data_IF_332114739913
#
_entry.id   IF_332114739913
#
_cell.length_a   1.000
_cell.length_b   1.000
_cell.length_c   1.000
_cell.angle_alpha   90.00
_cell.angle_beta   90.00
_cell.angle_gamma   90.00
#
_symmetry.space_group_name_H-M   'P 1'
#
loop_
_entity.id
_entity.type
_entity.pdbx_description
1 polymer ?
#
# COMPACT_ATOMS: atom_id res chain seq x y z
N UNK A 1 -27.66 -53.43 5.50
CA UNK A 1 -27.35 -53.57 7.26
C UNK A 1 -28.48 -53.03 7.66
N UNK A 2 -29.72 -54.32 7.44
CA UNK A 2 -30.69 -53.70 7.94
C UNK A 2 -31.65 -55.56 8.34
N UNK A 3 -30.75 -56.45 8.41
CA UNK A 3 -30.72 -57.74 8.92
C UNK A 3 -31.19 -58.06 10.75
N UNK A 4 -30.80 -57.40 11.30
CA UNK A 4 -30.73 -57.57 12.75
C UNK A 4 -32.03 -56.67 13.62
N UNK A 5 -32.72 -55.94 12.87
CA UNK A 5 -34.22 -55.08 13.39
C UNK A 5 -35.29 -55.84 12.61
N UNK A 6 -35.45 -56.72 11.71
CA UNK A 6 -36.15 -57.75 11.24
C UNK A 6 -36.40 -59.10 11.95
N UNK A 7 -35.15 -59.01 12.65
CA UNK A 7 -34.99 -60.47 13.57
C UNK A 7 -35.88 -59.95 14.97
N UNK A 8 -35.96 -58.56 15.53
CA UNK A 8 -36.25 -58.55 16.83
C UNK A 8 -38.08 -57.90 16.53
N UNK A 9 -37.75 -57.92 15.87
CA UNK A 9 -40.32 -57.52 15.46
C UNK A 9 -40.74 -59.17 14.89
N UNK A 10 -39.93 -60.25 14.33
CA UNK A 10 -40.59 -61.43 14.35
C UNK A 10 -40.52 -62.23 15.60
N UNK A 11 -39.78 -61.84 16.55
CA UNK A 11 -40.57 -62.97 17.95
C UNK A 11 -41.25 -62.12 18.45
N UNK A 12 -41.76 -60.61 18.42
CA UNK A 12 -42.37 -59.79 18.81
C UNK A 12 -43.78 -59.98 18.44
N UNK A 13 -43.79 -60.31 16.91
CA UNK A 13 -45.36 -60.90 16.14
C UNK A 13 -46.03 -62.05 16.77
N UNK A 14 -44.87 -63.19 17.07
CA UNK A 14 -45.33 -64.44 17.01
C UNK A 14 -45.57 -64.68 18.71
N UNK A 15 -45.63 -63.97 19.60
CA UNK A 15 -46.57 -64.46 20.88
C UNK A 15 -47.59 -63.08 21.04
N UNK A 16 -47.92 -62.51 20.38
CA UNK A 16 -49.05 -61.35 20.87
C UNK A 16 -50.47 -62.05 19.95
N UNK A 17 -49.79 -62.16 18.63
CA UNK A 17 -51.22 -61.40 17.83
C UNK A 17 -51.56 -63.39 17.33
N UNK A 18 -51.17 -64.25 17.45
CA UNK A 18 -51.87 -64.94 17.41
C UNK A 18 -52.88 -65.99 18.03
N UNK A 19 -53.50 -64.92 18.99
CA UNK A 19 -54.81 -65.36 19.53
C UNK A 19 -55.59 -64.78 19.68
N UNK A 20 -55.61 -63.62 18.99
CA UNK A 20 -56.97 -62.64 18.62
C UNK A 20 -57.08 -63.30 17.11
N UNK A 21 -56.31 -63.93 16.12
CA UNK A 21 -56.51 -63.95 14.73
C UNK A 21 -57.21 -65.54 14.70
N UNK A 22 -57.42 -65.95 15.71
CA UNK A 22 -57.68 -67.49 15.66
C UNK A 22 -59.23 -67.28 16.37
N UNK A 23 -59.60 -66.35 16.82
CA UNK A 23 -61.34 -66.43 17.66
C UNK A 23 -61.96 -65.24 16.34
N UNK A 24 -61.43 -64.83 15.63
CA UNK A 24 -62.59 -63.91 14.47
C UNK A 24 -62.06 -64.54 13.60
N UNK A 25 -63.39 -65.12 13.02
CA UNK A 25 -63.06 -65.68 11.77
C UNK A 25 -63.11 -64.69 10.60
N UNK A 26 -64.31 -63.50 10.63
CA UNK A 26 -64.00 -62.37 10.07
C UNK A 26 -62.91 -61.96 9.46
N UNK A 27 -61.89 -61.81 10.53
CA UNK A 27 -60.54 -61.55 10.28
C UNK A 27 -59.57 -62.33 9.40
N UNK A 28 -60.02 -63.45 9.43
CA UNK A 28 -59.13 -64.82 8.82
C UNK A 28 -59.48 -64.66 7.58
N UNK A 29 -60.94 -64.87 7.30
CA UNK A 29 -61.59 -64.42 5.93
C UNK A 29 -60.80 -63.24 4.96
N UNK A 30 -60.89 -62.19 5.39
CA UNK A 30 -60.25 -60.81 5.19
C UNK A 30 -58.83 -61.10 4.44
N UNK A 31 -58.11 -61.98 5.59
CA UNK A 31 -56.50 -61.46 5.35
C UNK A 31 -56.49 -63.00 3.88
N UNK A 32 -57.09 -64.08 3.58
CA UNK A 32 -57.36 -64.89 2.92
C UNK A 32 -57.20 -64.57 1.65
N UNK A 33 -59.31 -63.35 1.90
CA UNK A 33 -58.99 -62.69 0.54
C UNK A 33 -58.36 -61.77 0.17
N UNK A 34 -57.69 -60.57 0.83
CA UNK A 34 -56.56 -59.86 0.69
C UNK A 34 -55.39 -60.89 -0.60
N UNK A 35 -54.74 -61.82 0.30
CA UNK A 35 -53.66 -62.66 -0.13
C UNK A 35 -54.59 -63.30 -1.61
N UNK A 36 -55.17 -63.94 -1.68
CA UNK A 36 -56.21 -64.07 -2.90
C UNK A 36 -55.68 -63.50 -3.80
N UNK A 37 -56.52 -61.78 -4.14
CA UNK A 37 -56.68 -60.89 -5.03
C UNK A 37 -55.15 -60.39 -5.24
N UNK A 38 -54.38 -60.36 -3.98
CA UNK A 38 -52.88 -60.30 -4.77
C UNK A 38 -52.19 -61.49 -5.44
N UNK A 39 -52.31 -62.11 -5.24
CA UNK A 39 -52.39 -63.71 -6.07
C UNK A 39 -52.94 -63.78 -7.53
N UNK A 40 -54.02 -63.21 -7.73
CA UNK A 40 -55.16 -62.99 -8.62
C UNK A 40 -54.28 -61.92 -9.57
N UNK A 41 -54.23 -60.57 -9.63
CA UNK A 41 -53.38 -59.73 -10.23
C UNK A 41 -52.49 -59.91 -10.22
N UNK A 42 -51.58 -60.87 -10.95
CA UNK A 42 -49.85 -60.34 -10.96
C UNK A 42 -49.54 -59.69 -11.82
N UNK A 43 -50.21 -58.51 -12.82
CA UNK A 43 -50.33 -57.88 -13.69
C UNK A 43 -49.53 -56.50 -12.57
N UNK A 44 -50.49 -56.02 -11.32
CA UNK A 44 -50.23 -54.89 -10.77
C UNK A 44 -48.78 -55.02 -10.10
N UNK A 45 -47.93 -56.08 -9.72
CA UNK A 45 -47.18 -55.86 -8.97
C UNK A 45 -45.73 -55.68 -9.57
N UNK A 46 -45.97 -56.39 -10.66
CA UNK A 46 -44.75 -56.17 -11.82
C UNK A 46 -44.59 -54.69 -12.56
N UNK A 47 -45.77 -54.04 -12.52
CA UNK A 47 -45.79 -52.81 -13.17
C UNK A 47 -45.51 -51.65 -11.80
N UNK A 48 -45.51 -51.99 -10.50
CA UNK A 48 -45.19 -51.26 -9.54
C UNK A 48 -43.33 -51.38 -9.38
N UNK A 49 -43.04 -52.26 -9.57
CA UNK A 49 -41.28 -52.18 -9.57
C UNK A 49 -40.78 -51.13 -11.36
N UNK A 50 -41.87 -51.82 -12.16
CA UNK A 50 -41.03 -50.69 -13.11
C UNK A 50 -41.01 -49.35 -12.96
N UNK A 51 -42.27 -49.15 -12.47
CA UNK A 51 -42.69 -47.25 -12.23
C UNK A 51 -41.19 -47.10 -11.00
N UNK A 52 -40.87 -47.09 -10.07
CA UNK A 52 -40.25 -47.12 -9.16
C UNK A 52 -38.48 -47.13 -9.50
N UNK A 53 -38.32 -48.34 -10.59
CA UNK A 53 -37.16 -48.25 -11.10
C UNK A 53 -37.14 -46.82 -12.63
N UNK A 54 -38.08 -46.53 -12.82
CA UNK A 54 -38.57 -45.62 -13.77
C UNK A 54 -37.78 -44.39 -13.08
N UNK A 55 -38.89 -44.02 -11.90
CA UNK A 55 -38.56 -42.67 -11.03
C UNK A 55 -37.60 -42.61 -10.06
N UNK A 56 -36.47 -43.59 -9.97
CA UNK A 56 -34.78 -44.04 -9.28
C UNK A 56 -34.19 -43.34 -10.41
N UNK A 57 -34.60 -44.13 -11.84
CA UNK A 57 -33.44 -43.85 -12.80
C UNK A 57 -33.55 -42.03 -12.76
N UNK A 58 -35.09 -41.53 -12.98
CA UNK A 58 -35.39 -40.22 -13.30
C UNK A 58 -34.45 -39.55 -12.08
N UNK A 59 -34.55 -39.75 -10.78
CA UNK A 59 -34.10 -39.09 -9.92
C UNK A 59 -32.42 -39.24 -10.04
N UNK A 60 -32.22 -40.14 -10.23
CA UNK A 60 -30.31 -39.84 -10.24
C UNK A 60 -30.19 -39.41 -11.66
N UNK A 61 -30.47 -39.32 -12.65
CA UNK A 61 -30.62 -38.15 -13.98
C UNK A 61 -30.40 -36.66 -13.17
N UNK A 62 -31.66 -36.47 -12.89
CA UNK A 62 -31.72 -35.08 -12.05
C UNK A 62 -30.69 -35.04 -11.15
N UNK A 63 -30.40 -35.58 -10.66
CA UNK A 63 -28.69 -35.44 -9.55
C UNK A 63 -27.93 -35.80 -10.17
N UNK A 64 -27.49 -36.15 -11.28
CA UNK A 64 -26.23 -36.19 -12.38
C UNK A 64 -26.22 -34.66 -12.64
N UNK A 65 -27.33 -34.59 -13.37
CA UNK A 65 -27.40 -33.01 -13.88
C UNK A 65 -27.55 -31.84 -13.03
N UNK A 66 -27.52 -31.97 -11.79
CA UNK A 66 -26.74 -30.99 -10.86
C UNK A 66 -25.88 -30.73 -10.54
N UNK A 67 -24.92 -31.86 -10.57
CA UNK A 67 -23.75 -32.21 -9.87
C UNK A 67 -22.71 -31.17 -11.14
N UNK A 68 -23.25 -31.99 -12.40
CA UNK A 68 -22.53 -31.55 -13.79
C UNK A 68 -22.58 -29.79 -13.95
N UNK A 69 -23.59 -29.55 -13.63
CA UNK A 69 -24.19 -27.65 -13.10
C UNK A 69 -23.26 -27.17 -12.36
N UNK A 70 -23.35 -27.63 -11.13
CA UNK A 70 -22.60 -27.01 -10.20
C UNK A 70 -20.81 -27.33 -10.52
N UNK A 71 -20.52 -28.18 -11.18
CA UNK A 71 -18.70 -28.17 -11.05
C UNK A 71 -18.72 -27.39 -12.56
N UNK A 72 -19.40 -27.37 -13.61
CA UNK A 72 -19.15 -26.25 -14.61
C UNK A 72 -19.27 -25.04 -14.18
N UNK A 73 -20.62 -24.66 -12.81
CA UNK A 73 -20.41 -23.13 -12.70
C UNK A 73 -19.40 -22.73 -11.54
N UNK A 74 -18.58 -24.04 -10.84
CA UNK A 74 -17.46 -23.70 -10.28
C UNK A 74 -16.06 -23.38 -10.80
N UNK A 75 -15.90 -24.35 -12.10
CA UNK A 75 -15.22 -23.83 -12.89
C UNK A 75 -15.13 -22.51 -13.88
N UNK A 76 -15.95 -22.65 -13.83
CA UNK A 76 -16.18 -20.94 -14.39
C UNK A 76 -15.85 -19.91 -13.75
N UNK A 77 -16.30 -19.79 -12.11
CA UNK A 77 -16.09 -19.21 -11.56
C UNK A 77 -14.45 -19.00 -10.39
N UNK A 78 -13.70 -20.25 -11.03
CA UNK A 78 -11.99 -20.26 -10.77
C UNK A 78 -11.38 -19.32 -11.73
N UNK A 79 -11.67 -19.63 -13.30
CA UNK A 79 -11.82 -18.92 -14.37
C UNK A 79 -11.45 -17.45 -14.38
N UNK A 80 -12.94 -17.02 -13.81
CA UNK A 80 -13.08 -15.60 -13.90
C UNK A 80 -11.78 -14.89 -13.01
N UNK A 81 -12.02 -15.98 -11.44
CA UNK A 81 -10.93 -15.67 -10.03
C UNK A 81 -9.45 -15.03 -10.73
N UNK A 82 -8.97 -16.08 -11.69
CA UNK A 82 -7.96 -16.57 -12.25
C UNK A 82 -7.44 -15.36 -13.13
N UNK A 83 -8.47 -14.95 -13.93
CA UNK A 83 -8.42 -13.55 -14.65
C UNK A 83 -8.11 -12.62 -14.12
N UNK A 84 -9.19 -11.96 -12.62
CA UNK A 84 -8.60 -10.60 -12.07
C UNK A 84 -7.26 -10.98 -11.59
N UNK A 85 -6.99 -12.25 -11.02
CA UNK A 85 -6.22 -11.84 -9.99
C UNK A 85 -4.91 -12.01 -10.99
N UNK A 86 -4.86 -12.55 -12.47
CA UNK A 86 -3.66 -12.01 -12.78
C UNK A 86 -3.60 -10.27 -13.60
N UNK A 87 -4.97 -10.03 -13.57
CA UNK A 87 -4.54 -8.35 -14.08
C UNK A 87 -4.46 -7.30 -12.95
N UNK A 88 -4.64 -7.84 -11.75
CA UNK A 88 -4.42 -7.43 -10.44
C UNK A 88 -2.73 -7.20 -10.61
N UNK A 89 -2.31 -8.28 -10.69
CA UNK A 89 -0.60 -8.69 -10.52
C UNK A 89 -0.40 -7.74 -11.78
N UNK A 90 -0.61 -7.28 -12.76
CA UNK A 90 0.03 -6.97 -14.05
C UNK A 90 -0.60 -5.57 -13.70
N UNK A 91 -1.58 -4.76 -13.33
CA UNK A 91 -1.65 -3.34 -12.81
C UNK A 91 -1.10 -3.02 -11.47
N UNK A 92 -0.95 -3.78 -10.32
CA UNK A 92 0.12 -3.79 -9.26
C UNK A 92 1.98 -3.49 -9.51
N UNK A 93 2.15 -4.22 -10.77
CA UNK A 93 3.19 -4.07 -11.56
C UNK A 93 3.66 -3.02 -12.38
N UNK A 94 2.50 -2.49 -12.71
CA UNK A 94 2.71 -1.30 -13.72
C UNK A 94 2.55 0.15 -12.80
N UNK A 95 1.54 -0.03 -11.96
CA UNK A 95 1.65 1.25 -10.86
C UNK A 95 2.96 1.11 -9.89
N UNK A 96 3.68 -0.03 -9.77
CA UNK A 96 5.42 -0.13 -9.36
C UNK A 96 6.09 0.79 -10.36
N UNK A 97 5.76 0.66 -11.23
CA UNK A 97 6.82 0.67 -12.49
C UNK A 97 6.67 2.54 -12.56
N UNK A 98 5.57 3.04 -12.53
CA UNK A 98 4.73 4.35 -12.55
C UNK A 98 5.76 4.87 -11.56
N UNK A 99 5.51 4.37 -10.07
CA UNK A 99 5.80 5.23 -8.70
C UNK A 99 7.00 5.08 -9.24
N UNK A 100 7.81 4.43 -9.34
CA UNK A 100 9.81 3.82 -9.21
C UNK A 100 9.55 5.16 -10.36
N UNK A 101 9.37 5.30 -11.94
CA UNK A 101 9.77 6.33 -12.83
C UNK A 101 9.63 7.80 -12.29
N UNK A 102 8.19 7.71 -11.58
CA UNK A 102 8.02 9.78 -10.91
C UNK A 102 8.67 9.46 -10.09
N UNK A 103 8.96 8.58 -9.02
CA UNK A 103 10.27 8.77 -7.77
C UNK A 103 11.64 9.18 -8.25
N UNK A 104 12.26 8.81 -9.95
CA UNK A 104 13.45 8.48 -10.29
C UNK A 104 13.60 9.88 -11.03
N UNK A 105 11.82 10.62 -11.78
CA UNK A 105 11.92 11.59 -11.80
C UNK A 105 11.98 13.31 -11.65
N UNK A 106 11.52 13.30 -9.83
CA UNK A 106 10.94 13.62 -8.60
C UNK A 106 12.62 14.38 -8.29
N UNK A 107 13.28 12.69 -7.98
CA UNK A 107 14.47 13.14 -7.39
C UNK A 107 16.09 13.76 -8.47
N UNK A 108 15.56 13.44 -10.06
CA UNK A 108 16.17 14.05 -10.81
C UNK A 108 16.01 15.73 -10.81
N UNK A 109 14.59 15.96 -10.34
CA UNK A 109 14.43 17.06 -11.02
C UNK A 109 14.86 18.22 -9.60
N UNK A 110 14.71 17.87 -8.60
CA UNK A 110 15.33 18.24 -7.47
C UNK A 110 16.84 18.35 -7.19
N UNK A 111 17.06 17.28 -7.29
CA UNK A 111 19.01 17.36 -7.56
C UNK A 111 19.33 18.52 -8.56
N UNK A 112 18.35 18.61 -10.33
CA UNK A 112 18.88 19.71 -11.41
C UNK A 112 18.55 21.08 -10.42
N UNK A 113 17.42 21.44 -9.27
CA UNK A 113 17.17 22.63 -8.70
C UNK A 113 17.89 22.92 -7.62
N UNK A 114 18.78 21.66 -6.71
CA UNK A 114 19.85 22.11 -6.09
C UNK A 114 21.13 22.48 -6.89
N UNK A 115 21.28 21.95 -8.44
CA UNK A 115 22.43 21.91 -9.20
C UNK A 115 22.31 23.80 -9.58
N UNK A 116 21.50 24.39 -9.95
CA UNK A 116 20.74 25.41 -10.10
C UNK A 116 21.25 26.39 -8.94
N UNK A 117 20.28 25.96 -7.93
CA UNK A 117 20.48 27.05 -6.76
C UNK A 117 21.97 27.23 -6.35
N UNK A 118 22.97 26.26 -6.54
CA UNK A 118 24.23 26.73 -6.17
C UNK A 118 25.17 27.11 -7.55
N UNK A 119 24.77 26.67 -8.69
CA UNK A 119 25.65 27.44 -9.79
C UNK A 119 25.01 29.12 -10.05
N UNK A 120 23.73 29.37 -9.02
CA UNK A 120 23.53 30.43 -9.08
C UNK A 120 24.27 31.48 -7.88
N UNK A 121 24.09 30.96 -6.50
CA UNK A 121 25.26 31.26 -5.59
C UNK A 121 26.58 31.78 -5.92
N UNK A 122 27.08 30.51 -6.61
CA UNK A 122 28.60 30.64 -6.69
C UNK A 122 28.88 31.92 -7.90
N UNK A 123 28.30 31.69 -9.21
CA UNK A 123 28.86 31.90 -10.30
C UNK A 123 28.31 33.74 -10.24
N UNK A 124 26.68 33.98 -10.07
CA UNK A 124 26.15 35.16 -10.30
C UNK A 124 26.37 35.72 -8.97
N UNK A 125 26.66 35.01 -7.77
CA UNK A 125 26.64 36.00 -6.59
C UNK A 125 28.22 36.36 -6.41
N UNK A 126 29.17 35.81 -6.81
CA UNK A 126 30.62 36.51 -6.85
C UNK A 126 30.97 36.95 -8.17
N UNK A 127 30.03 37.33 -9.67
CA UNK A 127 30.08 38.27 -10.56
C UNK A 127 29.68 39.28 -9.70
N UNK A 128 28.30 39.55 -9.14
CA UNK A 128 27.58 40.80 -8.70
C UNK A 128 28.49 41.48 -7.87
N UNK A 129 29.22 40.42 -6.85
CA UNK A 129 30.03 40.75 -5.71
C UNK A 129 31.63 41.61 -5.86
N UNK A 130 31.92 41.42 -7.34
CA UNK A 130 33.35 41.83 -8.13
C UNK A 130 32.39 42.93 -9.04
N UNK A 131 30.99 43.12 -9.46
CA UNK A 131 30.96 44.13 -10.45
C UNK A 131 30.80 45.60 -8.89
N UNK A 132 30.01 44.92 -8.13
CA UNK A 132 29.83 45.90 -6.70
C UNK A 132 31.19 46.01 -6.68
N UNK A 133 32.27 45.64 -6.26
CA UNK A 133 33.68 45.78 -6.07
C UNK A 133 34.16 46.86 -6.96
N UNK A 134 34.14 46.71 -8.62
CA UNK A 134 34.81 47.47 -9.27
C UNK A 134 34.29 48.85 -9.44
N UNK A 135 32.70 49.06 -9.42
CA UNK A 135 32.09 49.84 -9.27
C UNK A 135 32.43 51.05 -7.93
N UNK A 136 32.19 50.67 -6.60
CA UNK A 136 32.58 50.99 -5.53
C UNK A 136 34.23 51.87 -6.04
N UNK A 137 35.14 51.16 -6.71
CA UNK A 137 36.17 51.30 -6.65
C UNK A 137 36.73 52.83 -7.80
N UNK A 138 35.43 52.50 -9.09
CA UNK A 138 35.44 53.62 -9.48
C UNK A 138 35.12 55.19 -8.93
N UNK A 139 33.92 54.79 -8.20
CA UNK A 139 33.38 55.92 -7.30
C UNK A 139 34.39 56.49 -6.82
N UNK A 140 35.50 56.03 -6.02
CA UNK A 140 36.76 56.71 -4.95
C UNK A 140 37.64 57.05 -6.19
N UNK A 141 37.80 56.73 -7.08
CA UNK A 141 38.43 57.60 -8.50
C UNK A 141 37.38 58.66 -9.12
N UNK A 142 36.57 58.78 -9.42
CA UNK A 142 35.74 60.07 -9.49
C UNK A 142 35.14 60.94 -8.14
N UNK A 143 35.81 61.36 -7.48
CA UNK A 143 35.72 61.78 -6.17
C UNK A 143 35.95 63.21 -6.60
N UNK A 144 37.08 62.97 -7.59
CA UNK A 144 37.67 64.55 -8.20
C UNK A 144 36.39 65.01 -9.37
N UNK A 145 35.51 64.45 -10.12
CA UNK A 145 34.43 64.77 -10.74
C UNK A 145 32.81 65.14 -9.85
N UNK A 146 32.61 66.19 -9.53
CA UNK A 146 31.65 66.55 -8.49
C UNK A 146 30.39 66.20 -9.16
N UNK A 147 29.78 66.20 -8.23
CA UNK A 147 28.02 66.72 -7.63
C UNK A 147 26.80 66.32 -9.01
N UNK A 148 27.08 66.43 -10.09
CA UNK A 148 25.86 65.70 -10.69
C UNK A 148 25.74 64.63 -11.35
N UNK A 149 26.73 63.19 -11.29
CA UNK A 149 26.72 62.16 -11.01
C UNK A 149 26.35 61.19 -10.01
N UNK A 150 26.46 61.96 -8.89
CA UNK A 150 26.49 61.54 -6.73
C UNK A 150 25.15 60.62 -6.90
N UNK A 151 23.78 60.97 -7.81
CA UNK A 151 22.45 60.91 -7.59
C UNK A 151 22.50 59.42 -8.21
N UNK A 152 22.65 59.60 -9.67
CA UNK A 152 23.03 58.49 -10.54
C UNK A 152 23.59 57.19 -9.75
N UNK A 153 25.06 57.71 -9.30
CA UNK A 153 25.90 56.48 -8.70
C UNK A 153 25.12 55.75 -7.58
N UNK A 154 24.23 56.58 -6.51
CA UNK A 154 23.56 56.32 -5.57
C UNK A 154 22.43 55.09 -6.20
N UNK A 155 22.51 55.35 -6.66
CA UNK A 155 21.42 54.80 -8.14
C UNK A 155 21.45 53.52 -8.07
N UNK A 156 22.43 53.73 -9.14
CA UNK A 156 22.82 52.32 -9.19
C UNK A 156 23.64 51.25 -8.33
N UNK A 157 24.43 51.78 -7.51
CA UNK A 157 25.13 51.05 -5.94
C UNK A 157 23.65 50.02 -5.62
N UNK A 158 22.27 51.26 -5.10
CA UNK A 158 21.43 50.63 -4.56
C UNK A 158 20.66 49.45 -5.62
N UNK A 159 20.64 49.36 -6.86
CA UNK A 159 20.67 48.71 -7.63
C UNK A 159 21.01 47.19 -7.95
N UNK A 160 22.46 47.36 -7.98
CA UNK A 160 23.56 46.36 -7.50
C UNK A 160 23.48 45.53 -6.39
N UNK A 161 22.59 46.22 -4.75
CA UNK A 161 22.75 45.62 -3.47
C UNK A 161 21.35 44.92 -3.82
N UNK A 162 20.18 45.91 -4.54
CA UNK A 162 18.69 44.70 -4.65
C UNK A 162 19.03 43.43 -5.23
N UNK A 163 20.24 43.85 -6.75
CA UNK A 163 19.73 42.43 -7.30
C UNK A 163 20.97 41.22 -6.34
N UNK A 164 21.81 41.73 -5.83
CA UNK A 164 22.12 40.78 -4.91
C UNK A 164 21.98 40.56 -3.69
N UNK A 165 20.63 40.97 -3.07
CA UNK A 165 20.11 40.43 -2.24
C UNK A 165 18.86 39.24 -2.91
N UNK A 166 17.90 39.79 -3.85
CA UNK A 166 17.20 39.34 -4.58
C UNK A 166 17.65 37.70 -5.15
N UNK A 167 18.74 38.03 -5.32
CA UNK A 167 19.50 36.94 -6.32
C UNK A 167 20.00 35.60 -5.09
N UNK A 168 20.54 36.14 -4.04
CA UNK A 168 20.45 35.29 -2.44
C UNK A 168 19.28 34.54 -1.84
N UNK A 169 18.04 35.78 -2.35
CA UNK A 169 16.82 34.87 -1.87
C UNK A 169 16.39 33.75 -2.73
N UNK A 170 16.14 34.07 -4.17
CA UNK A 170 15.95 33.05 -4.92
C UNK A 170 17.18 31.90 -4.70
N UNK A 171 17.85 32.02 -4.56
CA UNK A 171 18.91 30.78 -5.02
C UNK A 171 18.67 30.12 -3.11
N UNK A 172 18.28 30.94 -2.25
CA UNK A 172 18.26 30.23 -1.03
C UNK A 172 16.56 29.46 -0.66
N UNK A 173 15.44 29.95 -1.11
CA UNK A 173 14.64 29.50 -1.64
C UNK A 173 14.07 28.24 -2.90
N UNK A 174 15.50 28.10 -3.61
CA UNK A 174 15.91 27.01 -4.27
C UNK A 174 16.32 26.02 -3.42
N UNK A 175 17.30 26.18 -2.30
CA UNK A 175 17.99 25.29 -1.34
C UNK A 175 17.07 24.67 -0.54
N UNK A 176 15.93 25.26 -0.21
CA UNK A 176 15.12 25.38 1.11
C UNK A 176 13.98 24.50 1.18
N UNK A 177 14.03 23.59 -0.12
CA UNK A 177 13.29 22.46 -0.33
C UNK A 177 13.67 20.80 -0.18
N UNK A 178 15.18 20.74 0.08
CA UNK A 178 15.54 19.67 0.03
C UNK A 178 15.18 18.82 1.67
N UNK A 179 14.83 19.68 2.65
CA UNK A 179 14.71 18.92 4.23
C UNK A 179 13.65 18.59 4.21
N UNK A 180 12.38 19.01 3.28
CA UNK A 180 10.68 18.46 3.18
C UNK A 180 10.83 17.09 2.99
N UNK A 181 12.14 16.14 2.11
CA UNK A 181 11.64 14.97 1.35
C UNK A 181 12.50 13.73 2.08
N UNK A 182 14.09 14.38 2.11
CA UNK A 182 14.48 13.15 2.97
C UNK A 182 14.51 13.22 4.53
N UNK A 183 13.91 13.86 5.02
CA UNK A 183 13.35 13.96 6.31
C UNK A 183 14.42 14.46 7.14
N UNK A 184 14.56 15.02 8.23
CA UNK A 184 15.43 16.06 9.42
C UNK A 184 16.68 15.44 9.07
N UNK A 185 16.83 13.94 9.68
CA UNK A 185 18.01 13.28 9.90
C UNK A 185 19.08 13.02 8.97
N UNK A 186 18.68 12.86 8.22
CA UNK A 186 19.53 12.79 6.46
C UNK A 186 19.70 14.44 6.36
N UNK A 187 19.05 15.39 6.10
CA UNK A 187 19.64 17.00 6.21
C UNK A 187 20.39 16.94 7.23
N UNK A 188 20.56 16.87 8.39
CA UNK A 188 21.34 17.47 9.95
C UNK A 188 22.77 16.91 9.23
N UNK A 189 22.64 15.54 8.93
CA UNK A 189 23.98 14.86 8.34
C UNK A 189 24.68 15.50 7.44
N UNK A 190 23.86 15.41 6.44
CA UNK A 190 24.40 16.56 5.09
C UNK A 190 25.21 18.31 5.79
N UNK A 191 24.43 18.51 6.15
CA UNK A 191 24.47 19.98 6.41
C UNK A 191 25.89 20.08 7.83
N UNK A 192 25.89 18.86 8.71
CA UNK A 192 27.33 18.66 9.48
C UNK A 192 28.33 18.23 8.41
N UNK A 193 28.06 17.45 7.49
CA UNK A 193 29.06 17.00 6.50
C UNK A 193 29.95 18.37 5.87
N UNK A 194 28.64 19.16 5.52
CA UNK A 194 29.45 20.84 4.64
C UNK A 194 29.75 21.52 6.11
N UNK A 195 29.48 21.93 7.16
CA UNK A 195 30.49 22.71 8.09
C UNK A 195 31.63 22.17 8.40
N UNK A 196 31.68 20.46 8.91
CA UNK A 196 33.35 20.27 8.85
C UNK A 196 34.01 20.98 7.80
N UNK A 197 33.58 20.01 6.71
CA UNK A 197 34.43 20.54 5.78
C UNK A 197 34.88 21.78 5.23
N UNK A 198 34.39 23.39 5.52
CA UNK A 198 34.22 24.16 5.53
C UNK A 198 34.87 24.90 6.13
N UNK A 199 34.80 24.62 7.59
CA UNK A 199 35.09 25.43 8.51
C UNK A 199 35.84 25.08 10.31
N UNK A 200 35.99 23.23 9.85
CA UNK A 200 36.60 22.91 11.24
C UNK A 200 35.99 22.32 12.31
N UNK A 201 34.79 23.04 11.90
CA UNK A 201 33.99 22.60 13.23
C UNK A 201 33.98 21.31 13.62
N UNK A 202 33.79 20.33 14.59
CA UNK A 202 33.48 18.80 15.17
C UNK A 202 32.30 19.09 15.59
N UNK A 203 31.42 18.84 14.88
CA UNK A 203 29.93 18.42 15.35
C UNK A 203 29.21 17.60 15.40
N UNK A 204 29.00 17.00 16.99
CA UNK A 204 28.88 15.80 17.15
C UNK A 204 27.24 15.69 17.38
N UNK A 205 26.50 14.89 16.29
CA UNK A 205 24.97 14.55 16.19
C UNK A 205 24.67 13.96 16.93
N UNK A 206 24.02 13.65 17.79
CA UNK A 206 23.53 12.52 18.66
C UNK A 206 22.12 12.65 18.36
N UNK A 207 21.54 11.59 17.48
CA UNK A 207 20.14 11.55 17.43
C UNK A 207 19.43 10.01 18.72
N UNK A 208 18.80 10.45 19.65
CA UNK A 208 18.08 9.68 20.63
C UNK A 208 16.58 9.86 20.12
N UNK A 209 16.22 8.09 19.90
CA UNK A 209 14.77 7.71 19.71
C UNK A 209 14.50 7.83 18.25
N UNK A 210 15.06 7.71 17.18
CA UNK A 210 15.32 7.98 15.93
C UNK A 210 15.62 6.69 15.77
N UNK A 211 15.11 5.65 16.21
CA UNK A 211 15.50 4.39 15.14
C UNK A 211 15.60 4.09 14.31
N UNK A 212 15.75 4.62 12.99
CA UNK A 212 15.59 5.28 11.38
C UNK A 212 14.64 5.05 10.91
N UNK A 213 13.40 5.83 11.65
CA UNK A 213 11.84 5.79 11.46
C UNK A 213 11.85 7.34 10.86
N UNK A 214 11.10 7.44 9.56
CA UNK A 214 10.42 8.55 9.52
C UNK A 214 9.73 9.21 9.98
N UNK A 215 9.70 10.30 10.96
CA UNK A 215 9.04 11.49 11.70
C UNK A 215 7.35 11.24 11.03
N UNK A 216 6.49 10.97 11.50
CA UNK A 216 5.28 11.73 10.78
C UNK A 216 5.42 13.58 10.79
N UNK A 217 4.87 14.34 10.06
CA UNK A 217 5.23 15.51 9.81
C UNK A 217 4.49 16.53 10.36
N UNK A 218 3.32 16.29 11.59
CA UNK A 218 3.21 16.60 12.35
C UNK A 218 3.72 17.37 13.77
N UNK A 219 5.12 16.57 13.83
CA UNK A 219 5.71 16.83 15.10
C UNK A 219 7.04 17.88 14.87
N UNK A 220 7.45 18.47 13.71
CA UNK A 220 8.55 18.81 12.88
C UNK A 220 8.66 20.41 13.58
N UNK A 221 8.92 20.59 14.68
CA UNK A 221 9.34 21.57 15.55
C UNK A 221 10.37 21.27 16.57
N UNK A 222 11.16 21.69 16.46
CA UNK A 222 13.12 21.41 17.53
C UNK A 222 13.12 22.18 17.29
N UNK A 223 13.84 23.19 18.85
CA UNK A 223 14.57 24.04 19.34
C UNK A 223 16.30 23.51 19.10
N UNK A 224 17.12 24.81 18.68
CA UNK A 224 18.63 23.96 18.47
C UNK A 224 19.37 24.71 19.49
N UNK A 225 19.55 23.71 20.46
CA UNK A 225 20.48 24.18 21.83
C UNK A 225 21.95 23.82 20.96
N UNK A 226 22.53 25.30 20.66
CA UNK A 226 24.14 25.15 20.03
C UNK A 226 24.80 25.47 21.27
N UNK A 227 25.42 24.35 22.63
CA UNK A 227 26.00 24.61 23.44
C UNK A 227 27.68 24.61 22.45
N UNK A 228 28.39 25.70 22.58
CA UNK A 228 29.56 26.25 22.09
C UNK A 228 30.31 25.47 23.01
N UNK A 229 31.13 23.83 22.93
CA UNK A 229 32.03 23.74 24.46
C UNK A 229 33.31 24.80 24.35
N UNK A 230 32.69 25.49 25.59
CA UNK A 230 33.83 26.95 26.28
C UNK A 230 35.09 26.01 26.50
N UNK A 231 35.42 24.60 26.50
CA UNK A 231 36.59 24.19 27.92
C UNK A 231 37.51 24.43 26.51
N UNK A 232 37.82 24.53 25.00
CA UNK A 232 39.06 25.05 24.73
C UNK A 232 39.92 26.29 24.79
N UNK A 233 39.22 27.28 25.77
CA UNK A 233 40.04 28.13 26.14
C UNK A 233 40.87 28.60 27.46
N UNK A 234 41.81 26.99 27.58
CA UNK A 234 42.80 26.83 28.54
C UNK A 234 44.23 26.55 27.98
N UNK A 235 44.21 25.81 26.53
CA UNK A 235 45.50 25.43 26.16
C UNK A 235 46.49 26.25 25.57
N UNK A 236 46.42 27.66 25.10
CA UNK A 236 46.58 28.69 24.61
C UNK A 236 47.63 29.72 25.59
N UNK A 237 47.68 29.04 26.51
CA UNK A 237 48.88 29.96 27.72
C UNK A 237 50.02 29.25 28.03
N UNK A 238 50.89 28.85 27.21
CA UNK A 238 52.58 29.16 27.93
C UNK A 238 53.55 29.07 26.71
#
# INVERSE_FOLDING_TARGET
MLAPFLASYRTFQEMGLLRETTENPFLFSQIEWTSQIIKANPVSQSTFIYILAIVTSLFMTIIMLAIKAYRTRQEFLLAQKEKQMKQQEVNEFLDEQQFKSLRAMLEAQEKERNRIAQELHDHLGSLLSMAKLHFLAADRQMEDLRQQSQEQYARATYLLDTACEELRKVSHEMFTGVLREFGLIPALRDLKQILETNHKLEINLVDVGFDDKRLEPSYEVIIIDLRTDSQCAGACRR
#
